data_IF_863215296669
#
_entry.id   IF_863215296669
#
_cell.length_a   1.000
_cell.length_b   1.000
_cell.length_c   1.000
_cell.angle_alpha   90.00
_cell.angle_beta   90.00
_cell.angle_gamma   90.00
#
_symmetry.space_group_name_H-M   'P 1'
#
loop_
_entity.id
_entity.type
_entity.pdbx_description
1 polymer ?
#
# COMPACT_ATOMS: atom_id res chain seq x y z
N UNK A 1 27.57 12.98 -1.90
CA UNK A 1 27.63 11.40 -1.92
C UNK A 1 27.22 11.10 -3.16
N UNK A 2 27.80 10.47 -3.98
CA UNK A 2 26.92 10.48 -5.65
C UNK A 2 26.54 9.29 -5.56
N UNK A 3 25.20 8.58 -6.19
CA UNK A 3 24.43 7.36 -6.13
C UNK A 3 25.62 6.17 -7.05
N UNK A 4 26.02 6.60 -7.55
CA UNK A 4 27.15 5.78 -8.43
C UNK A 4 27.78 5.03 -7.53
N UNK A 5 28.50 5.55 -6.07
CA UNK A 5 28.82 4.42 -5.65
C UNK A 5 28.81 3.17 -5.16
N UNK A 6 27.15 3.17 -4.65
CA UNK A 6 26.28 1.86 -4.42
C UNK A 6 25.77 1.32 -6.08
N UNK A 7 25.88 2.08 -7.02
CA UNK A 7 25.30 1.26 -7.97
C UNK A 7 26.62 0.11 -8.14
N UNK A 8 27.56 -0.20 -8.48
CA UNK A 8 28.39 -1.16 -8.57
C UNK A 8 27.90 -2.16 -7.38
N UNK A 9 28.12 -1.69 -6.52
CA UNK A 9 28.27 -2.68 -5.02
C UNK A 9 26.61 -3.37 -5.19
N UNK A 10 24.99 -2.81 -5.84
CA UNK A 10 24.15 -3.17 -6.14
C UNK A 10 24.64 -4.08 -7.60
N UNK A 11 25.08 -4.24 -7.96
CA UNK A 11 25.24 -4.64 -9.49
C UNK A 11 25.84 -6.18 -9.17
N UNK A 12 27.24 -6.20 -8.41
CA UNK A 12 27.81 -6.94 -7.55
C UNK A 12 26.84 -8.33 -6.84
N UNK A 13 26.41 -7.59 -5.91
CA UNK A 13 25.35 -8.49 -5.14
C UNK A 13 24.21 -8.77 -6.50
N UNK A 14 23.28 -8.51 -7.14
CA UNK A 14 22.67 -8.75 -8.29
C UNK A 14 23.83 -10.12 -9.41
N UNK A 15 24.66 -9.77 -9.53
CA UNK A 15 25.78 -11.08 -10.24
C UNK A 15 25.60 -12.14 -9.08
N UNK A 16 26.09 -11.99 -8.23
CA UNK A 16 26.33 -12.78 -7.07
C UNK A 16 25.08 -13.89 -6.84
N UNK A 17 24.10 -12.83 -6.83
CA UNK A 17 22.42 -13.56 -6.37
C UNK A 17 22.20 -14.66 -7.63
N UNK A 18 22.48 -13.75 -9.08
CA UNK A 18 22.55 -14.96 -10.50
C UNK A 18 22.93 -15.70 -10.76
N UNK A 19 24.84 -15.68 -9.94
CA UNK A 19 25.63 -16.39 -10.16
C UNK A 19 25.15 -17.73 -9.27
N UNK A 20 24.63 -17.77 -7.95
CA UNK A 20 24.29 -18.76 -7.00
C UNK A 20 23.22 -19.58 -7.57
N UNK A 21 22.24 -19.55 -8.66
CA UNK A 21 21.82 -20.02 -9.90
C UNK A 21 20.44 -20.47 -8.75
N UNK A 22 20.67 -19.82 -7.51
CA UNK A 22 19.02 -19.67 -6.88
C UNK A 22 18.11 -19.23 -6.46
N UNK A 23 16.91 -19.58 -7.30
CA UNK A 23 15.13 -19.37 -7.14
C UNK A 23 14.98 -18.45 -5.74
N UNK A 24 15.10 -16.96 -4.99
CA UNK A 24 14.87 -16.62 -4.17
C UNK A 24 13.02 -16.94 -3.74
N UNK A 25 12.62 -17.47 -2.91
CA UNK A 25 11.36 -17.58 -3.03
C UNK A 25 11.01 -17.02 -1.47
N UNK A 26 10.38 -15.27 -1.75
CA UNK A 26 9.24 -14.49 -0.56
C UNK A 26 8.11 -14.54 -1.05
N UNK A 27 7.34 -14.85 0.19
CA UNK A 27 5.99 -14.46 0.29
C UNK A 27 6.18 -12.88 1.37
N UNK A 28 4.84 -12.50 0.70
CA UNK A 28 4.84 -11.04 1.57
C UNK A 28 3.40 -10.70 1.94
N UNK A 29 3.23 -10.38 3.00
CA UNK A 29 2.07 -9.79 3.62
C UNK A 29 1.39 -8.77 4.62
N UNK A 30 0.53 -8.11 4.67
CA UNK A 30 -0.70 -8.77 4.09
C UNK A 30 -1.31 -7.54 3.73
N UNK A 31 -0.34 -6.30 3.54
CA UNK A 31 -1.00 -4.78 2.67
C UNK A 31 -1.06 -4.67 1.71
N UNK A 32 -2.30 -4.36 0.96
CA UNK A 32 -2.54 -3.55 -0.80
C UNK A 32 -2.85 -2.29 0.08
N UNK A 33 -3.39 -1.37 -0.69
CA UNK A 33 -3.36 -0.20 -0.47
C UNK A 33 -3.79 0.72 -1.94
N UNK A 34 -5.05 0.87 -2.10
CA UNK A 34 -5.29 2.22 -3.27
C UNK A 34 -4.83 3.69 -2.86
N UNK A 35 -4.48 4.14 -3.60
CA UNK A 35 -3.55 5.49 -2.82
C UNK A 35 -4.03 6.31 -3.74
N UNK A 36 -5.13 7.21 -3.41
CA UNK A 36 -5.65 8.71 -3.84
C UNK A 36 -4.67 9.40 -3.59
N UNK A 37 -4.04 10.31 -4.40
CA UNK A 37 -3.79 11.26 -4.05
C UNK A 37 -4.27 12.59 -4.48
N UNK A 38 -4.99 13.98 -3.54
CA UNK A 38 -5.34 14.71 -4.11
C UNK A 38 -4.67 16.13 -3.63
N UNK A 39 -4.08 16.95 -4.90
CA UNK A 39 -3.35 17.74 -5.18
C UNK A 39 -4.21 19.26 -4.30
N UNK A 40 -3.94 19.52 -3.66
CA UNK A 40 -4.51 21.35 -3.02
C UNK A 40 -3.88 22.62 -3.22
N UNK A 41 -3.68 22.92 -4.35
CA UNK A 41 -2.49 24.07 -4.65
C UNK A 41 -3.16 25.57 -3.51
N UNK A 42 -3.28 25.34 -2.76
CA UNK A 42 -3.70 26.67 -1.74
C UNK A 42 -3.22 25.44 -0.20
N UNK A 43 -3.11 26.90 0.62
CA UNK A 43 -2.83 26.81 2.34
C UNK A 43 -3.91 26.10 2.88
N UNK A 44 -3.76 24.98 4.07
CA UNK A 44 -4.97 24.53 4.74
C UNK A 44 -5.79 25.64 4.72
N UNK A 45 -5.83 27.24 5.51
CA UNK A 45 -6.53 27.70 5.66
C UNK A 45 -7.60 27.76 5.08
N UNK A 46 -7.39 28.36 3.66
CA UNK A 46 -7.88 28.74 2.33
C UNK A 46 -8.75 27.24 1.95
N UNK A 47 -8.03 26.33 2.36
CA UNK A 47 -9.06 24.85 1.68
C UNK A 47 -10.21 25.13 2.96
N UNK A 48 -10.01 24.87 4.57
CA UNK A 48 -10.90 24.93 5.30
C UNK A 48 -12.02 25.80 5.05
N UNK A 49 -11.84 27.20 4.56
CA UNK A 49 -12.31 28.21 4.12
C UNK A 49 -13.64 27.76 2.99
N UNK A 50 -12.80 27.37 1.77
CA UNK A 50 -13.99 26.75 0.82
C UNK A 50 -14.59 25.39 1.26
N UNK A 51 -14.19 24.39 1.73
CA UNK A 51 -14.84 23.65 2.63
C UNK A 51 -16.30 23.79 2.95
N UNK A 52 -16.37 25.20 4.23
CA UNK A 52 -17.10 25.38 5.00
C UNK A 52 -17.73 26.16 3.84
N UNK A 53 -18.20 27.17 2.79
CA UNK A 53 -18.40 27.25 1.96
C UNK A 53 -19.49 26.31 1.30
N UNK A 54 -18.82 25.45 0.85
CA UNK A 54 -19.13 24.22 0.44
C UNK A 54 -20.40 23.60 1.34
N UNK A 55 -20.20 23.50 2.49
CA UNK A 55 -21.01 22.72 3.06
C UNK A 55 -22.87 24.15 3.46
N UNK A 56 -21.90 25.09 3.77
CA UNK A 56 -22.87 26.21 3.72
C UNK A 56 -23.95 26.23 2.92
N UNK A 57 -24.00 25.75 1.39
CA UNK A 57 -24.81 25.89 0.48
C UNK A 57 -25.30 24.11 0.60
N UNK A 58 -24.98 23.48 1.07
CA UNK A 58 -25.86 21.79 1.37
C UNK A 58 -24.97 21.23 0.23
N UNK A 59 -23.92 21.66 0.03
CA UNK A 59 -22.99 20.36 -1.03
C UNK A 59 -22.56 21.15 -2.27
N UNK A 60 -21.96 20.52 -3.22
CA UNK A 60 -21.02 20.70 -4.33
C UNK A 60 -19.84 20.55 -4.64
N UNK A 61 -18.88 20.70 -5.62
CA UNK A 61 -18.06 20.79 -6.01
C UNK A 61 -16.34 21.98 -5.62
N UNK A 62 -15.27 20.84 -5.68
CA UNK A 62 -14.27 22.13 -5.29
C UNK A 62 -13.94 21.40 -6.36
N UNK A 63 -13.64 22.39 -7.31
CA UNK A 63 -12.94 22.00 -8.64
C UNK A 63 -11.46 22.56 -8.75
N UNK A 64 -10.99 22.44 -10.25
CA UNK A 64 -9.18 22.59 -10.49
C UNK A 64 -8.57 22.00 -9.24
N UNK A 65 -8.91 20.62 -8.69
CA UNK A 65 -8.00 19.66 -7.46
C UNK A 65 -7.57 18.74 -8.56
N UNK A 66 -6.05 18.85 -8.58
CA UNK A 66 -6.02 17.89 -9.55
C UNK A 66 -5.47 16.38 -8.56
N UNK A 67 -5.89 15.18 -9.12
CA UNK A 67 -6.38 13.38 -8.61
C UNK A 67 -5.42 12.87 -9.23
N UNK A 68 -5.19 11.88 -8.50
CA UNK A 68 -4.26 11.03 -8.82
C UNK A 68 -4.11 9.56 -8.27
N UNK A 69 -4.48 8.40 -8.78
CA UNK A 69 -4.28 6.74 -8.07
C UNK A 69 -3.44 6.13 -8.28
N UNK A 70 -2.27 5.41 -7.50
CA UNK A 70 -1.53 4.81 -7.77
C UNK A 70 -1.45 3.49 -6.62
N UNK A 71 -0.85 2.41 -6.92
CA UNK A 71 -0.73 1.48 -6.27
C UNK A 71 0.03 1.36 -5.31
N UNK A 72 0.09 1.54 -3.86
CA UNK A 72 -0.20 1.27 -2.39
C UNK A 72 0.42 0.11 -1.66
N UNK A 73 0.74 0.36 -0.76
CA UNK A 73 0.53 -1.06 0.52
C UNK A 73 2.23 -1.34 0.64
N UNK A 74 2.55 -1.57 2.08
CA UNK A 74 4.19 -2.13 1.91
C UNK A 74 4.10 -3.63 1.17
N UNK A 75 3.46 -4.43 1.33
CA UNK A 75 3.57 -5.78 0.90
C UNK A 75 3.90 -5.51 -0.57
N UNK A 76 2.64 -4.93 -1.00
CA UNK A 76 2.75 -4.82 -2.57
C UNK A 76 3.91 -4.11 -3.08
N UNK A 77 4.27 -2.91 -2.30
CA UNK A 77 5.64 -2.50 -2.99
C UNK A 77 6.72 -3.17 -2.88
N UNK A 78 6.85 -4.04 -1.60
CA UNK A 78 7.84 -4.93 -1.27
C UNK A 78 7.96 -5.98 -2.62
N UNK A 79 6.67 -6.41 -2.61
CA UNK A 79 6.94 -7.43 -3.69
C UNK A 79 7.29 -6.89 -5.07
N UNK A 80 6.87 -6.06 -5.39
CA UNK A 80 7.20 -5.52 -6.73
C UNK A 80 8.35 -5.19 -7.08
N UNK A 81 9.13 -4.50 -5.95
CA UNK A 81 10.83 -4.64 -5.62
C UNK A 81 11.62 -5.57 -5.44
N UNK A 82 10.95 -6.65 -4.80
CA UNK A 82 11.57 -7.98 -4.55
C UNK A 82 11.68 -8.88 -6.62
N UNK A 83 10.80 -9.09 -6.99
CA UNK A 83 10.85 -8.84 -8.43
C UNK A 83 10.95 -8.84 -9.39
N UNK A 84 11.61 -7.53 -9.53
CA UNK A 84 12.36 -6.94 -10.09
C UNK A 84 14.04 -7.23 -9.37
N UNK A 85 14.27 -7.60 -8.85
CA UNK A 85 15.38 -8.09 -8.67
C UNK A 85 15.63 -9.45 -8.31
N UNK A 86 14.64 -9.86 -9.02
CA UNK A 86 14.97 -11.31 -9.57
C UNK A 86 14.20 -12.59 -8.39
N UNK A 87 13.48 -11.92 -7.75
CA UNK A 87 13.02 -12.72 -6.48
C UNK A 87 11.62 -13.45 -7.14
N UNK A 88 11.52 -14.87 -6.95
CA UNK A 88 10.06 -15.55 -6.78
C UNK A 88 9.36 -14.71 -6.04
N UNK A 89 8.21 -14.15 -5.88
CA UNK A 89 7.55 -13.52 -4.67
C UNK A 89 5.50 -13.74 -5.20
N UNK A 90 5.21 -14.00 -3.50
CA UNK A 90 4.34 -14.70 -3.71
C UNK A 90 3.84 -13.65 -2.70
N UNK A 91 2.68 -12.85 -3.02
CA UNK A 91 1.91 -11.92 -2.33
C UNK A 91 0.62 -12.35 -1.69
N UNK A 92 0.47 -12.36 -0.37
CA UNK A 92 -0.66 -12.96 0.19
C UNK A 92 -1.71 -11.41 0.79
N UNK A 93 -2.51 -10.96 -0.13
CA UNK A 93 -2.92 -9.46 0.32
C UNK A 93 -4.17 -9.26 0.45
N UNK A 94 -5.14 -8.88 0.79
CA UNK A 94 -6.55 -8.40 0.22
C UNK A 94 -6.92 -7.39 -0.30
N UNK A 95 -8.01 -7.40 -0.77
CA UNK A 95 -8.53 -6.22 -2.12
C UNK A 95 -9.95 -6.41 -2.09
N UNK A 96 -11.06 -5.38 -3.06
CA UNK A 96 -12.01 -6.24 -3.47
C UNK A 96 -11.79 -6.56 -4.86
N UNK A 97 -13.31 -6.60 -5.94
CA UNK A 97 -12.39 -7.19 -7.04
C UNK A 97 -12.06 -5.92 -7.99
N UNK A 98 -11.69 -4.13 -7.51
CA UNK A 98 -11.57 -3.45 -8.46
C UNK A 98 -10.22 -3.75 -8.06
N UNK A 99 -9.68 -3.30 -6.83
CA UNK A 99 -8.27 -3.41 -6.22
C UNK A 99 -7.67 -4.41 -7.29
N UNK A 100 -8.60 -5.88 -7.12
CA UNK A 100 -7.32 -7.23 -7.86
C UNK A 100 -7.07 -7.27 -9.41
N UNK A 101 -8.19 -6.16 -9.95
CA UNK A 101 -8.15 -6.12 -11.04
C UNK A 101 -6.82 -4.62 -11.32
N UNK A 102 -6.28 -3.81 -10.48
CA UNK A 102 -5.61 -3.09 -10.26
C UNK A 102 -4.56 -3.70 -9.91
N UNK A 103 -4.44 -4.42 -9.09
CA UNK A 103 -3.03 -5.40 -8.44
C UNK A 103 -3.02 -5.99 -9.93
N UNK A 104 -3.93 -7.00 -10.82
CA UNK A 104 -3.23 -7.68 -12.06
C UNK A 104 -2.41 -6.83 -12.99
N UNK A 105 -3.14 -5.67 -13.05
CA UNK A 105 -2.00 -4.74 -14.13
C UNK A 105 -0.80 -4.20 -13.48
N UNK A 106 -0.45 -3.88 -12.13
CA UNK A 106 0.37 -3.42 -11.87
C UNK A 106 2.00 -5.02 -11.82
N UNK A 107 1.25 -5.90 -11.45
CA UNK A 107 2.35 -7.39 -10.70
C UNK A 107 2.34 -8.14 -11.68
N UNK A 108 0.80 -8.37 -12.85
CA UNK A 108 1.42 -9.17 -13.67
C UNK A 108 2.73 -8.87 -14.31
N UNK A 109 3.31 -7.69 -15.02
CA UNK A 109 4.01 -8.28 -15.77
C UNK A 109 5.50 -8.29 -15.00
N UNK A 110 5.17 -8.08 -13.82
CA UNK A 110 6.26 -8.55 -13.18
C UNK A 110 6.43 -10.18 -12.80
N UNK A 111 5.54 -10.97 -13.37
CA UNK A 111 5.48 -12.44 -13.39
C UNK A 111 5.03 -13.11 -12.20
N UNK A 112 4.73 -12.04 -11.12
CA UNK A 112 3.78 -12.47 -9.97
C UNK A 112 2.37 -12.84 -10.02
N UNK A 113 2.29 -14.02 -9.27
CA UNK A 113 0.91 -14.95 -9.04
C UNK A 113 0.11 -13.82 -8.16
N UNK A 114 -0.82 -13.78 -8.93
CA UNK A 114 -1.86 -13.53 -7.80
C UNK A 114 -3.30 -14.61 -6.98
N UNK A 115 -2.81 -15.95 -7.33
CA UNK A 115 -3.30 -16.77 -6.83
C UNK A 115 -4.21 -16.71 -5.42
N UNK A 116 -3.17 -16.22 -4.13
CA UNK A 116 -3.62 -15.79 -2.98
C UNK A 116 -3.80 -14.32 -2.71
N UNK A 117 -4.43 -13.79 -3.39
CA UNK A 117 -5.06 -12.71 -3.30
C UNK A 117 -6.58 -13.11 -2.67
N UNK A 118 -7.19 -12.52 -1.59
CA UNK A 118 -8.17 -12.78 -0.86
C UNK A 118 -9.06 -11.11 -1.72
N UNK A 119 -10.03 -11.97 -1.95
CA UNK A 119 -11.48 -10.88 -2.44
C UNK A 119 -12.25 -11.00 -1.28
N UNK A 120 -11.98 -9.08 -0.69
CA UNK A 120 -13.02 -9.15 0.10
C UNK A 120 -14.17 -7.67 -0.29
N UNK A 121 -15.31 -7.40 0.78
CA UNK A 121 -15.92 -6.50 0.19
C UNK A 121 -15.26 -4.66 0.70
N UNK A 122 -14.40 -4.96 1.65
CA UNK A 122 -14.44 -3.65 1.53
C UNK A 122 -12.37 -3.39 1.47
N UNK A 123 -12.06 -2.39 0.48
CA UNK A 123 -10.45 -2.84 0.32
C UNK A 123 -9.83 -1.46 0.93
N UNK A 124 -8.69 -1.61 1.39
CA UNK A 124 -8.13 -0.53 1.95
C UNK A 124 -7.82 0.33 1.27
N UNK A 125 -7.97 1.94 1.62
CA UNK A 125 -8.02 2.73 0.51
C UNK A 125 -7.06 3.91 1.40
N UNK A 126 -6.23 4.91 0.81
CA UNK A 126 -5.58 5.77 1.38
C UNK A 126 -5.85 6.95 0.52
N UNK A 127 -6.44 8.41 0.99
CA UNK A 127 -7.19 9.28 0.17
C UNK A 127 -5.84 10.03 1.18
N UNK A 128 -4.46 11.04 0.29
CA UNK A 128 -3.86 11.85 0.74
C UNK A 128 -4.15 12.92 0.00
N UNK A 129 -4.41 13.95 1.26
CA UNK A 129 -4.61 15.61 0.62
C UNK A 129 -2.97 16.29 0.65
N UNK A 130 -2.75 17.09 -0.41
CA UNK A 130 -1.34 17.05 -0.53
C UNK A 130 -1.59 18.83 -0.41
N UNK A 131 -0.94 19.54 0.58
CA UNK A 131 -1.11 20.91 0.67
C UNK A 131 0.44 21.62 0.21
N UNK A 132 0.89 22.50 -0.58
CA UNK A 132 2.02 23.55 -0.44
C UNK A 132 2.90 23.37 0.60
N UNK A 133 4.15 23.59 0.80
CA UNK A 133 4.65 23.95 1.95
C UNK A 133 6.04 24.94 1.47
N UNK A 134 6.50 25.23 2.30
CA UNK A 134 7.74 26.56 1.37
C UNK A 134 8.96 24.92 1.09
N UNK A 135 9.15 23.99 1.70
CA UNK A 135 10.45 23.43 1.39
C UNK A 135 9.70 22.00 0.65
N UNK A 136 8.45 21.70 0.20
CA UNK A 136 8.05 20.97 -0.65
C UNK A 136 6.17 20.62 0.14
N UNK A 137 5.37 19.01 0.15
CA UNK A 137 4.24 19.21 -0.06
C UNK A 137 4.33 18.48 1.31
N UNK A 138 2.83 18.73 1.95
CA UNK A 138 2.49 17.59 3.15
C UNK A 138 1.24 17.09 3.01
N UNK A 139 1.40 15.84 3.46
CA UNK A 139 0.15 14.68 3.40
C UNK A 139 -0.42 14.41 4.16
N UNK A 140 -1.89 14.51 4.12
CA UNK A 140 -2.86 14.29 5.53
C UNK A 140 -3.45 13.47 4.95
N UNK A 141 -3.52 12.23 5.43
CA UNK A 141 -3.78 11.10 5.17
C UNK A 141 -5.03 10.69 5.89
N UNK A 142 -6.10 10.49 4.90
CA UNK A 142 -7.37 9.95 5.04
C UNK A 142 -7.60 8.30 5.09
N UNK A 143 -7.42 6.93 5.98
CA UNK A 143 -7.49 6.12 5.58
C UNK A 143 -8.44 5.04 6.25
N UNK A 144 -9.11 4.46 5.06
CA UNK A 144 -9.95 3.47 5.44
C UNK A 144 -9.19 1.91 5.04
N UNK A 145 -8.67 1.48 6.41
CA UNK A 145 -8.00 0.67 6.57
C UNK A 145 -9.03 -0.57 6.20
N UNK A 146 -10.47 -1.07 5.96
CA UNK A 146 -10.98 -2.18 6.05
C UNK A 146 -10.56 -3.61 6.26
N UNK A 147 -10.55 -4.40 5.45
CA UNK A 147 -10.45 -5.72 6.36
C UNK A 147 -9.17 -5.98 7.35
N UNK A 148 -7.81 -5.17 6.47
CA UNK A 148 -6.89 -5.44 6.98
C UNK A 148 -6.13 -5.09 8.53
N UNK A 149 -7.36 -4.35 9.26
CA UNK A 149 -7.51 -4.19 11.13
C UNK A 149 -7.29 -5.22 11.72
N UNK A 150 -7.89 -5.99 10.78
CA UNK A 150 -8.61 -7.61 11.44
C UNK A 150 -7.86 -8.84 10.70
N UNK A 151 -6.97 -8.42 9.86
CA UNK A 151 -6.54 -9.53 9.08
C UNK A 151 -5.34 -10.32 9.88
N UNK A 152 -6.26 -11.91 9.99
CA UNK A 152 -5.22 -12.65 10.45
C UNK A 152 -4.73 -14.24 10.04
N UNK A 153 -4.63 -14.93 11.08
CA UNK A 153 -4.79 -16.55 10.12
C UNK A 153 -6.01 -17.13 9.54
N UNK A 154 -6.99 -16.46 10.41
CA UNK A 154 -8.48 -16.87 9.80
C UNK A 154 -8.34 -16.61 8.73
N UNK A 155 -8.00 -15.60 7.96
CA UNK A 155 -8.18 -15.22 6.31
C UNK A 155 -7.26 -15.96 5.85
N UNK A 156 -6.33 -17.45 6.36
CA UNK A 156 -5.38 -18.24 5.34
C UNK A 156 -6.27 -19.28 5.28
N UNK A 157 -5.50 -19.85 4.68
CA UNK A 157 -6.09 -21.49 4.05
C UNK A 157 -4.63 -22.37 3.97
N UNK A 158 -5.17 -23.39 3.89
CA UNK A 158 -3.68 -24.32 3.82
C UNK A 158 -2.90 -24.59 2.86
N UNK A 159 -3.51 -23.69 1.71
CA UNK A 159 -2.47 -23.20 0.24
C UNK A 159 -1.49 -22.32 1.11
N UNK A 160 -2.01 -21.59 1.46
CA UNK A 160 -0.92 -19.98 1.99
C UNK A 160 -0.20 -21.08 3.20
N UNK A 161 -0.75 -21.54 3.78
CA UNK A 161 0.71 -22.49 4.68
C UNK A 161 1.54 -23.07 4.12
N UNK A 162 1.05 -23.73 2.64
CA UNK A 162 2.12 -24.67 2.03
C UNK A 162 3.15 -23.47 1.35
N UNK A 163 2.59 -22.10 0.91
CA UNK A 163 4.10 -21.29 0.89
C UNK A 163 4.68 -20.91 1.65
N UNK A 164 4.31 -20.63 2.88
CA UNK A 164 4.99 -20.55 3.58
C UNK A 164 6.13 -21.49 4.12
N UNK A 165 5.71 -22.36 3.71
CA UNK A 165 6.83 -23.76 4.03
C UNK A 165 8.07 -23.91 3.28
N UNK A 166 7.04 -23.47 1.99
CA UNK A 166 8.22 -23.57 1.04
C UNK A 166 9.29 -22.54 0.48
N UNK A 167 9.08 -20.88 1.26
CA UNK A 167 9.33 -20.01 1.03
C UNK A 167 10.49 -19.53 1.50
N UNK A 168 12.04 -19.46 1.16
CA UNK A 168 12.97 -18.80 2.15
C UNK A 168 12.59 -17.64 3.08
N UNK A 169 11.96 -17.02 2.71
CA UNK A 169 11.71 -15.85 3.59
C UNK A 169 9.99 -15.13 3.52
N UNK A 170 9.92 -15.21 4.93
CA UNK A 170 8.43 -14.69 5.17
C UNK A 170 8.59 -13.18 5.43
N UNK A 171 7.84 -12.06 4.75
CA UNK A 171 7.51 -11.09 4.94
C UNK A 171 6.35 -10.21 5.94
N UNK A 172 6.19 -10.14 6.86
CA UNK A 172 5.32 -9.53 7.25
C UNK A 172 5.64 -7.72 7.50
N UNK A 173 4.79 -7.37 6.81
CA UNK A 173 5.08 -6.10 6.61
C UNK A 173 4.46 -4.78 7.52
N UNK A 174 4.48 -3.70 7.85
CA UNK A 174 2.96 -3.33 8.17
C UNK A 174 2.12 -3.68 9.72
N UNK A 175 2.55 -3.82 10.28
CA UNK A 175 1.49 -4.46 11.38
C UNK A 175 0.95 -3.67 12.44
N UNK A 176 1.42 -2.05 12.02
CA UNK A 176 0.97 -1.14 13.23
C UNK A 176 -0.17 -0.68 12.93
N UNK A 177 -0.45 -1.00 12.15
CA UNK A 177 -2.70 -0.76 11.94
C UNK A 177 -3.47 -2.36 12.77
N UNK A 178 -3.14 -3.52 13.18
CA UNK A 178 -3.47 -4.46 13.02
C UNK A 178 -4.19 -4.24 14.68
N UNK A 179 -5.06 -4.34 14.85
CA UNK A 179 -5.79 -4.41 16.19
C UNK A 179 -5.45 -5.06 16.93
N UNK A 180 -5.67 -6.52 16.14
CA UNK A 180 -4.81 -7.80 16.97
C UNK A 180 -3.69 -7.45 17.37
N UNK A 181 -2.99 -7.20 16.96
CA UNK A 181 -1.93 -7.03 17.44
C UNK A 181 -1.11 -5.81 17.74
N UNK A 182 -1.34 -4.66 17.79
CA UNK A 182 -1.29 -3.63 18.44
C UNK A 182 -1.99 -2.82 18.59
N UNK A 183 -2.15 -2.10 19.97
CA UNK A 183 -3.17 -1.29 20.59
C UNK A 183 -2.59 0.22 19.99
N UNK A 184 -2.42 0.72 18.85
CA UNK A 184 -1.59 1.92 18.63
C UNK A 184 -2.78 3.17 18.98
N UNK A 185 -1.39 4.07 19.89
CA UNK A 185 -2.28 5.44 20.33
C UNK A 185 -2.36 6.70 19.31
N UNK A 186 -1.20 6.37 18.30
CA UNK A 186 -1.25 7.25 17.49
C UNK A 186 -2.42 7.38 16.14
N UNK A 187 -3.23 6.49 16.30
CA UNK A 187 -4.32 7.06 15.52
C UNK A 187 -5.06 7.79 15.75
N UNK A 188 -4.82 9.24 15.30
CA UNK A 188 -6.28 10.46 15.58
C UNK A 188 -7.20 10.13 14.86
N UNK A 189 -8.41 8.66 15.49
CA UNK A 189 -9.66 8.42 14.28
C UNK A 189 -10.79 9.61 14.98
N UNK A 190 -10.92 9.83 13.75
CA UNK A 190 -12.61 10.81 14.14
C UNK A 190 -13.72 9.91 14.38
N UNK A 191 -14.43 10.80 15.56
CA UNK A 191 -15.50 9.67 16.25
C UNK A 191 -16.24 9.33 15.19
N UNK A 192 -16.94 7.99 15.26
CA UNK A 192 -18.08 7.70 14.62
C UNK A 192 -19.09 8.19 14.71
N UNK A 193 -19.98 9.01 14.01
CA UNK A 193 -21.21 9.04 14.19
C UNK A 193 -21.85 7.97 13.70
N UNK A 194 -22.74 7.63 14.57
CA UNK A 194 -24.01 6.27 14.51
C UNK A 194 -24.88 7.13 13.92
N UNK A 195 -25.59 6.92 12.88
CA UNK A 195 -26.71 6.76 12.33
C UNK A 195 -27.80 6.51 12.71
#
# INVERSE_FOLDING_TARGET
MLLNDHLEDVRDFLERLNAAGREIKVVVMPDFFLDRFVTLNCAPEVFVKTLLDVVGRKGGSIDRTCQRNFRGGNAVNTASALARLGARVTPIVCTDKLGFHLLRLYLKPLGISLDHVKIVEKPSITTALEFPLADGKVNVMLRDVGLLEDFGPQNLNEDDFEWFRKADYVLCVQLGWNKKIWNNPRSNSLPIHQE
#
